data_IF_599258789207
#
_entry.id   IF_599258789207
#
_cell.length_a   1.000
_cell.length_b   1.000
_cell.length_c   1.000
_cell.angle_alpha   90.00
_cell.angle_beta   90.00
_cell.angle_gamma   90.00
#
_symmetry.space_group_name_H-M   'P 1'
#
loop_
_entity.id
_entity.type
_entity.pdbx_description
1 polymer ?
#
# COMPACT_ATOMS: atom_id res chain seq x y z
N UNK A 1 -6.84 -7.96 -13.83
CA UNK A 1 -6.15 -7.16 -12.48
C UNK A 1 -5.87 -8.48 -11.27
N UNK A 2 -4.96 -8.52 -10.53
CA UNK A 2 -4.90 -9.56 -9.85
C UNK A 2 -5.70 -8.54 -8.52
N UNK A 3 -6.40 -9.26 -7.18
CA UNK A 3 -6.30 -8.98 -6.06
C UNK A 3 -5.72 -9.65 -5.43
N UNK A 4 -4.57 -9.25 -4.02
CA UNK A 4 -3.94 -10.04 -3.29
C UNK A 4 -4.30 -9.97 -1.72
N UNK A 5 -4.60 -10.97 -1.07
CA UNK A 5 -4.93 -10.17 0.06
C UNK A 5 -3.96 -11.48 1.28
N UNK A 6 -3.63 -11.74 2.53
CA UNK A 6 -3.32 -12.03 3.63
C UNK A 6 -3.84 -11.87 4.96
N UNK A 7 -4.00 -12.37 5.65
CA UNK A 7 -3.96 -11.82 7.46
C UNK A 7 -2.93 -11.04 7.45
N UNK A 8 -3.51 -9.88 8.26
CA UNK A 8 -2.50 -9.08 8.95
C UNK A 8 -1.01 -9.86 10.33
N UNK A 9 -1.51 -10.67 10.14
CA UNK A 9 -0.88 -11.47 11.02
C UNK A 9 0.54 -11.70 10.42
N UNK A 10 0.42 -12.01 9.02
CA UNK A 10 1.32 -13.19 8.03
C UNK A 10 2.67 -11.60 7.88
N UNK A 11 2.33 -10.00 7.70
CA UNK A 11 2.79 -9.10 7.26
C UNK A 11 3.81 -8.48 8.86
N UNK A 12 2.95 -8.75 9.92
CA UNK A 12 3.32 -8.35 11.55
C UNK A 12 4.09 -8.44 12.28
N UNK A 13 5.38 -9.60 11.60
CA UNK A 13 6.51 -10.34 12.50
C UNK A 13 7.33 -9.81 12.51
N UNK A 14 7.56 -8.41 11.79
CA UNK A 14 8.92 -7.72 11.93
C UNK A 14 8.13 -6.37 11.49
N UNK A 15 8.75 -5.48 12.07
CA UNK A 15 8.55 -4.02 12.01
C UNK A 15 9.72 -3.47 11.14
N UNK A 16 9.28 -2.33 10.40
CA UNK A 16 10.01 -1.48 9.48
C UNK A 16 11.24 -0.98 10.68
N UNK A 17 13.05 -1.14 9.68
CA UNK A 17 13.75 -0.01 10.27
C UNK A 17 12.84 1.09 11.04
N UNK A 18 13.58 1.62 11.89
CA UNK A 18 13.84 2.89 12.60
C UNK A 18 13.58 4.05 11.62
N UNK A 19 12.70 5.19 11.59
CA UNK A 19 12.56 6.06 10.69
C UNK A 19 12.38 6.01 9.65
N UNK A 20 12.11 4.64 9.24
CA UNK A 20 12.04 4.36 7.47
C UNK A 20 10.85 4.52 7.26
N UNK A 21 9.33 4.11 7.99
CA UNK A 21 7.88 4.12 7.12
C UNK A 21 7.06 4.64 8.32
N UNK A 22 6.37 5.92 7.62
CA UNK A 22 5.52 6.82 8.59
C UNK A 22 4.09 7.04 8.55
N UNK A 23 3.14 6.42 9.24
CA UNK A 23 1.76 6.54 8.74
C UNK A 23 1.16 7.70 8.97
N UNK A 24 0.60 8.91 8.40
CA UNK A 24 0.74 10.10 8.35
C UNK A 24 -0.96 10.92 7.52
N UNK A 25 -1.90 11.34 7.92
CA UNK A 25 -2.86 11.99 7.48
C UNK A 25 -3.04 13.12 7.93
N UNK A 26 -3.96 14.20 7.20
CA UNK A 26 -3.88 13.96 5.55
C UNK A 26 -2.63 14.11 5.01
N UNK A 27 -2.26 13.42 3.46
CA UNK A 27 -0.63 13.87 2.92
C UNK A 27 -0.20 14.52 3.09
N UNK A 28 1.03 14.54 2.86
CA UNK A 28 2.38 15.31 2.86
C UNK A 28 2.55 15.87 1.40
N UNK A 29 3.10 17.27 1.39
CA UNK A 29 3.03 18.08 0.14
C UNK A 29 4.29 16.68 -0.72
N UNK A 30 5.28 16.29 -0.07
CA UNK A 30 6.52 15.31 -0.81
C UNK A 30 5.06 13.76 -0.83
N UNK A 31 4.57 13.66 -0.30
CA UNK A 31 3.79 12.49 -0.91
C UNK A 31 2.95 12.60 -1.75
N UNK A 32 2.30 13.63 -2.16
CA UNK A 32 1.46 14.30 -3.28
C UNK A 32 2.31 14.31 -4.24
N UNK A 33 3.62 15.05 -4.34
CA UNK A 33 4.58 15.12 -5.39
C UNK A 33 5.44 13.25 -5.96
N UNK A 34 4.63 12.51 -5.00
CA UNK A 34 5.48 11.14 -5.12
C UNK A 34 4.14 10.56 -6.14
N UNK A 35 3.44 10.81 -5.97
CA UNK A 35 2.07 10.06 -6.15
C UNK A 35 2.10 10.82 -7.47
N UNK A 36 2.50 12.19 -7.95
CA UNK A 36 2.40 12.70 -8.81
C UNK A 36 3.11 12.43 -9.83
N UNK A 37 4.90 12.24 -9.86
CA UNK A 37 5.38 11.28 -10.04
C UNK A 37 5.24 10.07 -11.16
N UNK A 38 4.33 9.23 -10.09
CA UNK A 38 3.97 7.50 -10.36
C UNK A 38 2.76 7.82 -11.09
N UNK A 39 2.33 9.16 -12.14
CA UNK A 39 0.77 9.01 -12.57
C UNK A 39 -0.13 9.26 -11.35
N UNK A 40 -0.14 9.14 -10.63
CA UNK A 40 -1.45 9.37 -9.68
C UNK A 40 -1.87 10.90 -9.68
N UNK A 41 -3.24 11.08 -10.31
CA UNK A 41 -3.32 12.40 -10.26
C UNK A 41 -3.87 12.80 -9.10
N UNK A 42 -4.51 14.46 -8.77
CA UNK A 42 -4.86 14.89 -7.80
C UNK A 42 -6.09 14.67 -8.10
N UNK A 43 -6.92 14.07 -8.38
CA UNK A 43 -8.10 13.81 -8.91
C UNK A 43 -8.27 12.72 -7.78
N UNK A 44 -7.27 11.15 -8.33
CA UNK A 44 -7.37 10.11 -7.55
C UNK A 44 -7.12 10.74 -6.12
N UNK A 45 -6.20 11.75 -5.49
CA UNK A 45 -5.75 12.10 -3.92
C UNK A 45 -7.18 12.74 -3.41
N UNK A 46 -7.60 13.51 -4.23
CA UNK A 46 -9.12 13.92 -3.60
C UNK A 46 -10.02 12.82 -3.08
N UNK A 47 -10.00 11.65 -4.46
CA UNK A 47 -10.90 10.32 -4.08
C UNK A 47 -10.76 9.62 -2.61
N UNK A 48 -9.44 9.97 -2.71
CA UNK A 48 -8.53 9.50 -1.22
C UNK A 48 -9.25 9.69 0.03
N UNK A 49 -9.46 11.24 -0.22
CA UNK A 49 -9.91 12.07 0.88
C UNK A 49 -10.92 12.04 1.27
N UNK A 50 -11.82 11.50 0.59
CA UNK A 50 -13.54 11.24 0.15
C UNK A 50 -13.74 9.47 0.65
N UNK A 51 -12.93 9.11 1.64
CA UNK A 51 -13.12 7.63 1.80
C UNK A 51 -13.00 7.72 3.13
N UNK A 52 -14.39 7.00 3.49
CA UNK A 52 -15.12 6.35 5.28
C UNK A 52 -14.24 5.83 5.71
N UNK A 53 -14.38 6.13 6.73
CA UNK A 53 -13.64 5.66 7.92
C UNK A 53 -11.98 5.50 8.00
N UNK A 54 -11.42 4.60 8.82
CA UNK A 54 -9.92 5.08 9.18
C UNK A 54 -8.98 4.86 7.77
N UNK A 55 -8.60 5.67 8.06
CA UNK A 55 -7.45 5.96 6.18
C UNK A 55 -6.46 6.54 6.68
N UNK A 56 -4.95 6.35 6.11
CA UNK A 56 -3.85 6.63 6.39
C UNK A 56 -3.05 7.35 5.24
N UNK A 57 -2.01 8.15 4.60
CA UNK A 57 -0.94 8.21 3.88
C UNK A 57 0.49 7.32 4.35
N UNK A 58 0.85 6.31 3.87
CA UNK A 58 2.34 6.09 4.08
C UNK A 58 3.98 6.49 3.44
N UNK A 59 4.29 7.20 4.22
CA UNK A 59 5.48 7.99 3.42
C UNK A 59 6.73 7.17 3.67
N UNK A 60 7.46 6.45 2.67
CA UNK A 60 8.29 5.49 3.34
C UNK A 60 9.90 6.72 3.04
N UNK A 61 11.20 6.52 3.21
CA UNK A 61 12.44 7.23 3.76
C UNK A 61 13.40 5.79 3.66
N UNK A 62 14.17 6.32 2.60
CA UNK A 62 14.97 5.07 2.40
C UNK A 62 16.46 6.07 2.15
N UNK A 63 17.65 5.28 2.82
CA UNK A 63 18.79 5.83 2.58
C UNK A 63 18.86 8.11 2.59
N UNK A 64 18.12 7.99 3.66
CA UNK A 64 18.06 9.57 4.11
C UNK A 64 17.03 9.91 3.31
N UNK A 65 16.59 9.58 2.06
CA UNK A 65 15.52 9.67 1.20
C UNK A 65 13.86 9.92 1.25
N UNK A 66 13.56 10.51 0.59
CA UNK A 66 11.89 10.45 0.36
C UNK A 66 11.72 9.20 -1.03
N UNK A 67 11.29 7.92 -0.45
CA UNK A 67 11.18 6.77 -1.11
C UNK A 67 10.41 6.57 -1.70
N UNK A 68 9.22 6.28 -1.33
CA UNK A 68 7.94 6.03 -1.82
C UNK A 68 6.39 6.67 -1.20
N UNK A 69 5.39 6.15 -1.43
CA UNK A 69 4.41 6.56 -0.80
C UNK A 69 3.11 5.55 -1.20
N UNK A 70 1.94 5.30 -0.12
CA UNK A 70 0.72 4.43 -0.55
C UNK A 70 -0.25 4.94 0.65
N UNK A 71 -1.59 4.78 -0.24
CA UNK A 71 -2.59 5.10 0.52
C UNK A 71 -3.10 3.43 1.45
N UNK A 72 -3.53 3.66 2.73
CA UNK A 72 -4.44 2.79 3.05
C UNK A 72 -5.95 3.25 3.71
N UNK A 73 -6.41 2.08 3.91
CA UNK A 73 -7.83 2.17 4.43
C UNK A 73 -8.68 1.16 4.75
N UNK A 74 -9.57 1.32 5.93
CA UNK A 74 -10.33 -0.15 6.51
C UNK A 74 -12.02 -0.10 6.21
N UNK A 75 -11.90 -1.09 6.00
CA UNK A 75 -13.56 -1.04 5.51
C UNK A 75 -14.04 -2.57 6.32
N UNK A 76 -14.60 -2.37 7.65
CA UNK A 76 -14.80 -3.58 8.19
C UNK A 76 -13.93 -4.14 8.95
N UNK A 77 -13.43 -5.68 8.54
CA UNK A 77 -12.31 -6.06 8.97
C UNK A 77 -10.95 -6.34 8.05
N UNK A 78 -11.41 -5.22 6.80
CA UNK A 78 -10.30 -5.28 5.66
C UNK A 78 -9.63 -4.52 5.61
N UNK A 79 -8.37 -4.36 5.42
CA UNK A 79 -7.64 -2.92 4.90
C UNK A 79 -7.32 -3.40 3.26
N UNK A 80 -7.53 -2.19 2.74
CA UNK A 80 -7.27 -1.66 1.17
C UNK A 80 -6.18 -0.97 1.03
N UNK A 81 -4.69 -1.47 0.92
CA UNK A 81 -3.61 -0.77 0.11
C UNK A 81 -3.75 -0.11 -1.44
N UNK A 82 -3.38 1.18 -1.45
CA UNK A 82 -3.58 1.54 -2.83
C UNK A 82 -2.69 2.51 -3.25
N UNK A 83 -2.60 2.78 -4.73
CA UNK A 83 -1.67 3.94 -5.03
C UNK A 83 0.23 3.71 -4.21
N UNK A 84 0.65 2.30 -4.52
CA UNK A 84 1.84 2.35 -3.92
C UNK A 84 2.71 3.00 -5.03
N UNK A 85 3.78 3.82 -4.81
CA UNK A 85 4.55 4.56 -5.49
C UNK A 85 6.30 4.17 -5.12
N UNK A 86 7.20 3.55 -5.86
CA UNK A 86 8.41 4.11 -5.35
C UNK A 86 8.79 4.84 -6.37
N UNK A 87 10.08 5.75 -5.71
CA UNK A 87 11.00 6.44 -6.53
C UNK A 87 11.79 5.36 -7.43
N UNK A 88 11.86 5.49 -8.73
CA UNK A 88 13.42 4.54 -9.52
C UNK A 88 13.98 4.49 -8.64
N UNK A 89 15.24 5.90 -7.98
CA UNK A 89 16.28 5.77 -7.70
C UNK A 89 16.30 4.93 -6.22
N UNK A 90 15.11 4.46 -5.72
CA UNK A 90 14.68 3.27 -4.38
C UNK A 90 14.56 1.95 -4.76
N UNK A 91 14.03 1.71 -6.34
CA UNK A 91 13.79 0.58 -6.52
C UNK A 91 14.62 -0.30 -5.86
N UNK A 92 14.22 -2.09 -5.69
CA UNK A 92 15.06 -2.86 -5.75
C UNK A 92 15.82 -2.99 -4.59
N UNK A 93 15.60 -2.39 -3.43
CA UNK A 93 15.71 -2.58 -2.02
C UNK A 93 14.76 -2.89 -0.71
N UNK A 94 13.75 -3.29 -1.09
CA UNK A 94 12.91 -3.76 0.07
C UNK A 94 11.85 -2.76 0.00
N UNK A 95 11.87 -1.79 -0.09
CA UNK A 95 11.42 -0.25 0.39
C UNK A 95 9.77 -0.60 -0.06
N UNK A 96 8.94 -1.04 -0.88
CA UNK A 96 7.97 -1.75 -1.23
C UNK A 96 7.29 -2.53 0.03
N UNK A 97 8.19 -3.74 0.25
CA UNK A 97 7.78 -4.78 1.27
C UNK A 97 7.70 -4.12 2.81
N UNK A 98 8.68 -3.11 2.80
CA UNK A 98 8.34 -2.21 4.11
C UNK A 98 7.45 -1.67 4.08
N UNK A 99 7.23 -0.76 3.16
CA UNK A 99 5.57 -0.22 2.79
C UNK A 99 4.21 -0.77 3.18
N UNK A 100 4.31 -2.24 2.87
CA UNK A 100 3.02 -3.02 2.95
C UNK A 100 3.54 -3.61 4.45
N UNK A 101 4.06 -4.33 5.20
CA UNK A 101 4.50 -4.03 6.65
C UNK A 101 3.59 -3.09 7.36
N UNK A 102 4.20 -2.13 6.75
CA UNK A 102 3.76 -0.58 7.80
C UNK A 102 2.29 -0.50 7.62
N UNK A 103 1.70 -0.73 6.40
CA UNK A 103 0.13 -1.11 6.00
C UNK A 103 -0.38 -1.82 6.83
N UNK A 104 0.37 -3.08 7.27
CA UNK A 104 -0.87 -4.67 7.72
C UNK A 104 -0.11 -4.17 9.54
N UNK A 105 0.78 -3.14 9.76
CA UNK A 105 1.22 -2.82 11.47
C UNK A 105 -0.48 -1.58 11.89
N UNK A 106 -0.36 -0.95 10.77
CA UNK A 106 -1.75 0.23 10.74
C UNK A 106 -2.87 -0.28 10.81
N UNK A 107 -2.95 -1.56 9.93
CA UNK A 107 -4.56 -1.83 9.65
C UNK A 107 -4.73 -3.21 11.03
N UNK A 108 -3.62 -3.35 11.19
CA UNK A 108 -4.27 -4.25 13.08
C UNK A 108 -4.48 -3.66 14.26
N UNK A 109 -4.04 -1.94 13.80
CA UNK A 109 -4.17 -1.18 14.87
C UNK A 109 -5.76 -0.38 14.71
N UNK A 110 -6.15 -0.65 13.49
CA UNK A 110 -7.42 -0.35 13.23
C UNK A 110 -8.40 -1.39 13.49
N UNK A 111 -8.00 -2.60 14.05
CA UNK A 111 -8.61 -3.58 13.94
C UNK A 111 -9.11 -4.46 12.96
N UNK A 112 -8.06 -4.03 11.94
CA UNK A 112 -8.63 -5.00 10.10
C UNK A 112 -7.93 -6.49 11.15
N UNK A 113 -8.67 -7.49 10.36
CA UNK A 113 -7.98 -8.77 10.32
C UNK A 113 -7.31 -8.90 8.66
N UNK A 114 -7.03 -8.62 7.87
CA UNK A 114 -6.67 -8.92 6.54
C UNK A 114 -6.01 -7.45 5.63
N UNK A 115 -5.37 -7.89 5.33
CA UNK A 115 -4.90 -6.64 4.00
C UNK A 115 -4.45 -7.19 2.73
N UNK A 116 -5.45 -6.30 1.15
CA UNK A 116 -5.45 -6.28 0.44
C UNK A 116 -4.84 -5.27 -0.18
N UNK A 117 -4.10 -6.10 -1.35
CA UNK A 117 -3.80 -4.57 -2.48
C UNK A 117 -4.39 -5.78 -3.79
N UNK A 118 -4.66 -4.57 -4.86
CA UNK A 118 -4.89 -4.90 -6.37
C UNK A 118 -3.71 -4.29 -7.34
N UNK A 119 -3.42 -5.37 -8.06
CA UNK A 119 -2.53 -4.67 -9.65
C UNK A 119 -2.58 -5.21 -10.87
N UNK A 120 -2.52 -4.66 -11.23
CA UNK A 120 -2.66 -4.98 -12.92
C UNK A 120 -1.67 -6.32 -13.62
N UNK A 121 -2.34 -7.25 -14.48
CA UNK A 121 -1.65 -8.64 -14.36
C UNK A 121 -0.87 -8.28 -15.26
N UNK A 122 -0.06 -6.87 -16.00
CA UNK A 122 0.95 -6.90 -16.76
C UNK A 122 2.25 -5.84 -15.57
N UNK A 123 1.98 -6.07 -14.38
CA UNK A 123 2.80 -5.46 -13.13
C UNK A 123 3.51 -6.84 -12.97
N UNK A 124 4.62 -7.25 -13.57
CA UNK A 124 5.20 -8.31 -13.29
C UNK A 124 5.93 -8.04 -11.94
N UNK A 125 6.50 -6.69 -11.22
CA UNK A 125 7.19 -6.54 -10.50
C UNK A 125 6.21 -6.73 -8.59
N UNK A 126 5.22 -5.86 -9.16
CA UNK A 126 3.94 -5.88 -8.22
C UNK A 126 3.95 -6.98 -7.75
N UNK A 127 3.15 -7.94 -8.98
CA UNK A 127 2.87 -9.05 -8.43
C UNK A 127 3.65 -10.53 -8.04
N UNK A 128 4.97 -10.32 -7.97
CA UNK A 128 6.43 -11.11 -7.71
C UNK A 128 6.33 -10.12 -6.02
N UNK A 129 6.20 -9.24 -5.98
CA UNK A 129 6.36 -8.32 -4.25
C UNK A 129 5.53 -9.30 -3.71
N UNK A 130 4.69 -8.96 -3.92
CA UNK A 130 3.00 -9.41 -3.00
C UNK A 130 3.21 -10.63 -2.90
N UNK A 131 3.31 -11.91 -3.66
CA UNK A 131 3.37 -13.14 -3.49
C UNK A 131 4.75 -13.72 -2.66
N UNK A 132 6.31 -12.59 -2.78
CA UNK A 132 7.31 -13.16 -1.80
C UNK A 132 7.02 -12.85 -0.24
N UNK A 133 6.09 -11.91 -0.34
CA UNK A 133 6.03 -11.22 1.21
C UNK A 133 4.43 -12.26 2.15
N UNK A 134 4.32 -13.11 1.41
CA UNK A 134 3.22 -14.11 1.52
C UNK A 134 1.86 -13.99 1.24
N UNK A 135 1.03 -13.01 0.15
CA UNK A 135 -0.20 -12.90 -0.01
C UNK A 135 -0.43 -13.51 -1.35
N UNK A 136 -1.78 -13.59 -1.50
CA UNK A 136 -2.32 -15.07 -2.31
C UNK A 136 -3.27 -14.35 -3.45
N UNK A 137 -3.37 -14.65 -4.10
CA UNK A 137 -4.47 -14.12 -5.55
C UNK A 137 -5.67 -14.66 -4.85
N UNK A 138 -7.08 -13.75 -4.56
CA UNK A 138 -8.18 -14.57 -3.95
C UNK A 138 -8.87 -13.57 -5.42
N UNK A 139 -8.94 -13.12 -6.32
CA UNK A 139 -9.86 -12.40 -6.82
C UNK A 139 -9.32 -11.72 -8.46
N UNK A 140 -9.97 -11.66 -9.04
CA UNK A 140 -9.47 -10.43 -10.06
C UNK A 140 -11.09 -9.78 -10.57
N UNK A 141 -10.75 -8.98 -11.39
CA UNK A 141 -12.24 -7.86 -11.97
C UNK A 141 -13.13 -8.89 -12.24
N UNK A 142 -12.59 -9.85 -13.21
CA UNK A 142 -13.79 -9.98 -14.70
C UNK A 142 -14.82 -10.98 -13.79
N UNK A 143 -14.43 -11.86 -12.36
CA UNK A 143 -15.37 -12.05 -11.38
C UNK A 143 -16.65 -11.06 -10.78
N UNK A 144 -16.12 -9.82 -10.43
CA UNK A 144 -17.60 -8.81 -10.30
C UNK A 144 -18.26 -8.78 -11.71
N UNK A 145 -17.66 -8.27 -12.81
CA UNK A 145 -18.46 -8.13 -13.86
C UNK A 145 -19.36 -9.14 -14.69
N UNK A 146 -19.39 -10.44 -14.10
CA UNK A 146 -20.17 -11.30 -14.11
C UNK A 146 -21.55 -11.28 -13.00
N UNK A 147 -21.24 -10.59 -11.92
CA UNK A 147 -22.29 -10.50 -11.22
C UNK A 147 -23.47 -9.16 -11.43
#
# INVERSE_FOLDING_TARGET
>A
MNIYSTSVDTLTTERPPKVSMFSVWPPLAIEIDMWAEGGISDARVNVMKRVQGPKTSILARWNDHPAGVGFAAVHGKNAFVHAVEIRSTQRQQGVASWLMKQAAFWAAEQGASRLNVACTNANVAANALYRSIGMKVVGGYHYRMKG
#
